data_IF_748923410542
#
_entry.id   IF_748923410542
#
_cell.length_a   1.000
_cell.length_b   1.000
_cell.length_c   1.000
_cell.angle_alpha   90.00
_cell.angle_beta   90.00
_cell.angle_gamma   90.00
#
_symmetry.space_group_name_H-M   'P 1'
#
loop_
_entity.id
_entity.type
_entity.pdbx_description
1 polymer ?
#
# COMPACT_ATOMS: atom_id res chain seq x y z
N UNK A 1 -27.70 40.43 -0.33
CA UNK A 1 -25.77 40.91 0.30
C UNK A 1 -25.62 41.13 1.56
N UNK A 2 -25.05 40.03 2.11
CA UNK A 2 -24.88 40.07 3.75
C UNK A 2 -23.44 41.38 3.71
N UNK A 3 -23.97 42.31 4.67
CA UNK A 3 -23.50 43.57 5.01
C UNK A 3 -22.55 43.07 6.03
N UNK A 4 -21.09 43.01 6.00
CA UNK A 4 -20.28 42.59 6.82
C UNK A 4 -20.62 43.75 8.07
N UNK A 5 -20.45 42.74 9.49
CA UNK A 5 -20.61 43.14 10.38
C UNK A 5 -19.20 44.62 11.38
N UNK A 6 -17.74 43.67 10.52
CA UNK A 6 -17.22 44.91 10.45
C UNK A 6 -17.49 46.52 9.35
N UNK A 7 -17.89 46.34 8.66
CA UNK A 7 -18.55 47.41 7.63
C UNK A 7 -19.55 48.44 8.74
N UNK A 8 -20.17 47.95 9.44
CA UNK A 8 -21.31 48.77 10.40
C UNK A 8 -20.04 49.47 11.54
N UNK A 9 -19.20 48.25 11.93
CA UNK A 9 -18.09 49.17 13.32
C UNK A 9 -17.25 50.02 12.50
N UNK A 10 -16.95 50.03 11.05
CA UNK A 10 -16.22 51.22 11.30
C UNK A 10 -16.83 52.34 10.82
N UNK A 11 -18.30 52.73 10.31
CA UNK A 11 -19.24 53.39 10.67
C UNK A 11 -19.44 54.01 12.04
N UNK A 12 -19.60 53.06 12.88
CA UNK A 12 -19.67 53.49 14.02
C UNK A 12 -18.34 54.37 14.88
N UNK A 13 -17.50 53.77 14.40
CA UNK A 13 -16.07 54.42 14.76
C UNK A 13 -16.06 55.98 14.18
N UNK A 14 -16.11 56.03 13.05
CA UNK A 14 -16.44 56.93 12.08
C UNK A 14 -17.35 58.64 12.97
N UNK A 15 -18.14 58.07 12.88
CA UNK A 15 -19.49 59.02 14.05
C UNK A 15 -18.86 59.20 15.17
N UNK A 16 -18.50 58.12 15.43
CA UNK A 16 -17.63 58.66 17.28
C UNK A 16 -16.48 59.52 17.17
N UNK A 17 -15.66 59.39 16.24
CA UNK A 17 -14.44 60.50 15.79
C UNK A 17 -15.86 61.78 15.25
N UNK A 18 -16.63 61.92 15.08
CA UNK A 18 -17.20 63.15 15.10
C UNK A 18 -18.02 63.47 15.84
N UNK A 19 -17.88 63.12 16.94
CA UNK A 19 -18.40 63.37 18.33
C UNK A 19 -20.14 63.16 18.45
N UNK A 20 -20.58 62.63 17.38
CA UNK A 20 -22.19 62.12 17.53
C UNK A 20 -22.37 61.31 18.61
N UNK A 21 -23.64 61.24 19.07
CA UNK A 21 -24.06 60.31 20.28
C UNK A 21 -24.80 58.73 19.51
N UNK A 22 -24.43 57.77 20.39
CA UNK A 22 -25.10 56.72 19.87
C UNK A 22 -26.30 56.39 19.45
N UNK A 23 -27.25 57.28 19.97
CA UNK A 23 -28.86 56.97 19.36
C UNK A 23 -28.85 58.13 17.80
N UNK A 24 -27.91 58.86 17.18
CA UNK A 24 -28.15 60.07 16.49
C UNK A 24 -27.16 58.87 15.36
N UNK A 25 -26.07 57.84 15.72
CA UNK A 25 -25.29 57.39 14.80
C UNK A 25 -26.13 56.23 14.18
N UNK A 26 -27.24 55.87 15.34
CA UNK A 26 -28.02 54.67 15.25
C UNK A 26 -28.79 55.09 13.99
N UNK A 27 -29.53 55.91 14.06
CA UNK A 27 -30.79 56.94 13.00
C UNK A 27 -29.69 56.96 11.72
N UNK A 28 -28.77 57.49 11.97
CA UNK A 28 -27.74 57.97 10.57
C UNK A 28 -27.20 56.70 9.75
N UNK A 29 -26.98 55.37 10.52
CA UNK A 29 -26.83 54.66 9.78
C UNK A 29 -27.99 53.80 9.33
N UNK A 30 -29.13 54.03 9.85
CA UNK A 30 -30.56 53.03 9.47
C UNK A 30 -31.08 54.16 7.84
N UNK A 31 -30.56 55.45 8.61
CA UNK A 31 -31.33 56.21 6.90
C UNK A 31 -30.71 55.86 5.56
N UNK A 32 -29.51 55.22 5.63
CA UNK A 32 -28.85 54.85 4.79
C UNK A 32 -29.24 53.70 4.36
N UNK A 33 -28.84 53.17 5.37
CA UNK A 33 -28.93 51.38 4.80
C UNK A 33 -30.04 50.69 5.05
N UNK A 34 -31.23 51.11 5.36
CA UNK A 34 -32.64 50.73 5.97
C UNK A 34 -32.97 50.75 7.97
N UNK A 35 -33.95 50.42 7.90
CA UNK A 35 -34.12 50.85 9.52
C UNK A 35 -33.99 49.56 9.67
N UNK A 36 -33.86 49.53 11.21
CA UNK A 36 -33.57 47.89 11.91
C UNK A 36 -31.64 47.34 11.65
N UNK A 37 -31.06 47.98 10.40
CA UNK A 37 -29.86 47.54 10.04
C UNK A 37 -29.07 47.47 11.10
N UNK A 38 -28.96 48.46 12.09
CA UNK A 38 -28.30 48.55 13.48
C UNK A 38 -28.94 48.90 14.62
N UNK A 39 -29.27 48.08 15.93
CA UNK A 39 -29.81 48.54 16.91
C UNK A 39 -29.39 49.55 18.27
N UNK A 40 -29.65 51.22 18.28
CA UNK A 40 -29.15 51.74 19.05
C UNK A 40 -27.88 51.22 20.32
N UNK A 41 -28.34 50.27 21.09
CA UNK A 41 -27.90 49.17 21.86
C UNK A 41 -26.45 48.74 21.19
N UNK A 42 -26.43 48.66 20.14
CA UNK A 42 -25.24 47.93 19.59
C UNK A 42 -24.50 48.88 19.40
N UNK A 43 -24.65 49.91 18.92
CA UNK A 43 -24.08 51.58 18.79
C UNK A 43 -23.38 51.93 20.05
N UNK A 44 -24.39 51.69 21.47
CA UNK A 44 -23.89 51.98 22.68
C UNK A 44 -22.29 51.28 23.28
N UNK A 45 -22.59 49.97 23.06
CA UNK A 45 -21.98 48.76 23.07
C UNK A 45 -20.66 49.13 22.66
N UNK A 46 -20.09 49.41 21.44
CA UNK A 46 -19.31 49.63 21.00
C UNK A 46 -18.63 51.40 21.01
N UNK A 47 -19.65 51.86 21.32
CA UNK A 47 -19.53 53.32 22.06
C UNK A 47 -18.48 53.44 23.01
N UNK A 48 -18.84 52.54 23.93
CA UNK A 48 -18.35 51.72 25.33
C UNK A 48 -16.74 51.35 25.39
N UNK A 49 -16.73 50.85 23.80
CA UNK A 49 -15.43 50.22 23.77
C UNK A 49 -14.50 51.51 23.14
N UNK A 50 -15.07 52.09 22.19
CA UNK A 50 -14.26 53.17 22.27
C UNK A 50 -13.69 54.37 22.94
N UNK A 51 -14.74 54.64 23.94
CA UNK A 51 -13.88 55.34 25.06
C UNK A 51 -13.21 54.73 26.40
N UNK A 52 -12.84 53.30 25.93
CA UNK A 52 -11.68 52.53 26.70
C UNK A 52 -10.94 52.54 26.00
N UNK A 53 -10.57 53.17 24.36
CA UNK A 53 -9.23 53.24 23.69
C UNK A 53 -9.52 51.82 22.76
N UNK A 54 -10.32 50.95 22.99
CA UNK A 54 -10.22 49.55 22.10
C UNK A 54 -10.89 50.03 20.69
N UNK A 55 -9.99 50.38 19.84
CA UNK A 55 -10.58 50.32 18.35
C UNK A 55 -10.85 49.24 17.51
N UNK A 56 -10.68 47.81 18.15
CA UNK A 56 -9.84 46.47 17.36
C UNK A 56 -11.64 46.49 17.14
N UNK A 57 -11.93 46.50 15.65
CA UNK A 57 -13.17 45.73 14.95
C UNK A 57 -13.59 44.87 14.65
N UNK A 58 -12.51 43.69 14.80
CA UNK A 58 -12.63 42.34 14.39
C UNK A 58 -13.36 41.13 15.39
N UNK A 59 -14.42 40.41 15.09
CA UNK A 59 -14.73 39.82 15.75
C UNK A 59 -13.06 38.90 16.96
N UNK A 60 -13.00 38.98 18.27
CA UNK A 60 -12.48 37.55 18.37
C UNK A 60 -12.54 36.57 18.25
N UNK A 61 -11.70 35.75 17.65
CA UNK A 61 -12.15 34.19 18.19
C UNK A 61 -12.48 33.51 19.68
N UNK A 62 -13.99 33.54 19.33
CA UNK A 62 -14.30 32.71 20.72
C UNK A 62 -13.35 31.85 21.00
N UNK A 63 -13.04 31.92 22.30
CA UNK A 63 -12.41 30.46 22.86
C UNK A 63 -13.62 29.36 22.81
N UNK A 64 -13.08 28.21 22.16
CA UNK A 64 -13.79 27.09 22.32
C UNK A 64 -13.57 26.83 24.15
N UNK A 65 -14.87 25.63 23.69
CA UNK A 65 -14.96 24.53 25.61
C UNK A 65 -12.91 24.34 25.53
N UNK A 66 -13.11 24.55 26.68
CA UNK A 66 -11.76 23.95 27.18
C UNK A 66 -11.60 22.54 26.43
N UNK A 67 -9.96 21.97 25.74
CA UNK A 67 -10.19 20.52 25.58
C UNK A 67 -9.72 20.04 26.87
N UNK A 68 -10.45 18.66 26.83
CA UNK A 68 -10.43 18.17 28.58
C UNK A 68 -9.24 16.81 28.73
N UNK A 69 -8.56 16.71 26.91
CA UNK A 69 -7.97 15.64 26.51
C UNK A 69 -6.87 16.60 25.86
N UNK A 70 -5.19 16.34 26.30
CA UNK A 70 -4.36 17.17 25.68
C UNK A 70 -3.88 16.15 24.43
N UNK A 71 -3.71 16.56 23.15
CA UNK A 71 -3.59 15.59 21.72
C UNK A 71 -2.24 14.60 21.97
N UNK A 72 -1.13 15.81 22.88
CA UNK A 72 -0.25 14.68 22.68
C UNK A 72 -0.39 13.40 23.96
N UNK A 73 -1.23 13.92 24.78
CA UNK A 73 -1.68 11.85 25.24
C UNK A 73 -1.62 11.75 24.23
N UNK A 74 -2.69 11.82 23.61
CA UNK A 74 -3.44 10.31 22.15
C UNK A 74 -2.14 10.14 21.52
N UNK A 75 -1.75 11.61 20.90
CA UNK A 75 0.06 10.75 20.58
C UNK A 75 1.01 10.06 21.21
N UNK A 76 1.03 10.13 22.39
CA UNK A 76 2.24 9.08 22.98
C UNK A 76 1.41 7.74 23.29
N UNK A 77 0.28 7.58 23.53
CA UNK A 77 -1.09 6.55 23.08
C UNK A 77 -0.56 5.69 21.64
N UNK A 78 -0.53 6.21 20.73
CA UNK A 78 -0.34 5.94 19.70
C UNK A 78 0.60 5.16 18.83
N UNK A 79 2.20 6.23 19.45
CA UNK A 79 3.21 6.03 19.28
C UNK A 79 3.92 4.62 19.95
N UNK A 80 3.31 4.40 21.28
CA UNK A 80 3.83 3.23 21.91
C UNK A 80 2.98 2.27 21.66
N UNK A 81 1.67 2.28 20.98
CA UNK A 81 0.73 0.85 20.27
C UNK A 81 0.20 1.25 19.05
N UNK A 82 0.48 1.57 18.07
CA UNK A 82 -0.24 1.86 16.65
C UNK A 82 -1.57 1.36 16.89
N UNK A 83 -1.99 -0.03 17.55
CA UNK A 83 -2.83 -0.94 16.80
C UNK A 83 -3.86 -0.36 18.35
N UNK A 84 -3.52 0.72 19.31
CA UNK A 84 -5.05 0.89 19.76
C UNK A 84 -6.41 1.01 19.10
N UNK A 85 -7.20 -0.01 19.71
CA UNK A 85 -8.52 0.97 19.37
C UNK A 85 -8.79 2.30 19.58
N UNK A 86 -9.75 3.10 18.96
CA UNK A 86 -10.42 4.47 19.56
C UNK A 86 -11.09 4.17 21.11
N UNK A 87 -11.64 2.99 21.21
CA UNK A 87 -12.05 2.64 22.55
C UNK A 87 -11.47 2.49 23.32
N UNK A 88 -9.98 1.60 23.53
CA UNK A 88 -8.92 1.43 24.22
C UNK A 88 -8.48 2.70 24.52
N UNK A 89 -8.11 3.31 23.42
CA UNK A 89 -7.64 4.76 24.22
C UNK A 89 -8.67 5.87 24.75
N UNK A 90 -9.91 5.36 24.37
CA UNK A 90 -11.21 6.29 25.08
C UNK A 90 -11.44 5.77 26.87
N UNK A 91 -11.11 4.19 27.01
CA UNK A 91 -11.01 3.67 28.13
C UNK A 91 -9.77 4.21 29.28
N UNK A 92 -8.54 4.33 28.42
CA UNK A 92 -7.21 4.96 29.48
C UNK A 92 -7.43 6.20 29.60
N UNK A 93 -7.97 7.27 28.40
CA UNK A 93 -7.71 8.70 29.22
C UNK A 93 -9.77 9.10 29.67
N UNK A 94 -10.40 8.07 30.06
CA UNK A 94 -11.48 8.11 30.26
C UNK A 94 -12.56 9.26 29.69
N UNK A 95 -12.81 9.54 28.28
CA UNK A 95 -13.51 10.14 27.70
C UNK A 95 -13.96 9.24 26.56
N UNK A 96 -15.00 10.03 25.77
CA UNK A 96 -15.75 9.10 24.75
C UNK A 96 -14.55 8.83 23.30
N UNK A 97 -15.01 7.52 22.85
CA UNK A 97 -14.70 7.37 21.87
C UNK A 97 -14.67 8.08 20.82
N UNK A 98 -15.68 8.58 20.41
CA UNK A 98 -16.19 9.79 19.42
C UNK A 98 -14.94 11.07 20.04
N UNK A 99 -14.89 11.74 20.91
CA UNK A 99 -13.68 12.26 21.16
C UNK A 99 -12.82 12.00 20.61
N UNK A 100 -12.09 10.85 21.09
CA UNK A 100 -10.86 9.94 20.50
C UNK A 100 -10.70 10.13 18.87
N UNK A 101 -11.89 9.99 18.00
CA UNK A 101 -11.78 10.09 16.23
C UNK A 101 -11.67 11.36 16.25
N UNK A 102 -12.91 12.34 16.50
CA UNK A 102 -11.94 13.82 16.50
C UNK A 102 -10.80 14.57 16.59
N UNK A 103 -9.79 13.84 17.82
CA UNK A 103 -8.53 14.63 18.19
C UNK A 103 -7.90 13.87 16.97
N UNK A 104 -8.08 12.16 16.39
CA UNK A 104 -7.44 11.76 15.82
C UNK A 104 -7.46 12.33 13.99
N UNK A 105 -8.66 12.77 13.75
CA UNK A 105 -8.81 13.28 12.60
C UNK A 105 -8.00 14.53 12.66
N UNK A 106 -8.23 15.32 13.43
CA UNK A 106 -7.55 16.83 13.23
C UNK A 106 -6.19 16.52 13.60
N UNK A 107 -5.63 15.36 14.05
CA UNK A 107 -4.23 15.38 13.95
C UNK A 107 -3.94 14.85 12.92
N UNK A 108 -4.51 14.37 11.83
CA UNK A 108 -4.33 13.43 10.56
C UNK A 108 -4.15 12.60 10.53
N UNK A 109 -4.28 11.39 11.58
CA UNK A 109 -4.58 10.35 11.58
C UNK A 109 -6.04 9.20 10.82
N UNK A 110 -4.97 8.38 10.36
CA UNK A 110 -6.25 7.49 9.14
C UNK A 110 -6.04 6.24 9.93
N UNK A 111 -7.00 5.42 9.90
CA UNK A 111 -7.59 3.81 10.04
C UNK A 111 -7.00 3.05 9.12
N UNK A 112 -5.77 2.32 8.77
CA UNK A 112 -5.33 1.79 7.97
C UNK A 112 -5.03 0.69 8.46
N UNK A 113 -5.65 -0.70 7.65
CA UNK A 113 -5.09 -2.03 8.19
C UNK A 113 -3.54 -2.42 7.65
N UNK A 114 -3.00 -2.74 9.05
CA UNK A 114 -1.89 -2.88 8.68
C UNK A 114 -1.47 -3.71 7.27
N UNK A 115 -0.07 -3.59 6.97
CA UNK A 115 0.49 -3.71 5.68
C UNK A 115 1.20 -5.27 5.68
N UNK A 116 0.77 -6.60 5.37
CA UNK A 116 1.57 -7.65 5.89
C UNK A 116 2.55 -7.88 5.22
N UNK A 117 3.68 -7.63 6.32
CA UNK A 117 5.20 -7.97 5.22
C UNK A 117 5.73 -9.64 5.91
N UNK A 118 6.49 -9.72 4.97
CA UNK A 118 6.94 -11.40 5.27
C UNK A 118 7.36 -11.44 6.21
N UNK A 119 8.17 -10.70 6.43
CA UNK A 119 9.61 -10.90 7.66
C UNK A 119 9.65 -9.29 8.48
N UNK A 120 10.08 -9.19 9.71
CA UNK A 120 10.53 -8.02 10.23
C UNK A 120 12.13 -8.00 9.98
N UNK A 121 12.77 -6.91 9.18
CA UNK A 121 13.47 -6.54 9.01
C UNK A 121 14.61 -6.52 9.95
N UNK A 122 15.85 -7.49 9.80
CA UNK A 122 16.95 -6.94 10.51
C UNK A 122 17.75 -5.77 9.83
N UNK A 123 18.87 -4.99 10.66
CA UNK A 123 19.54 -3.68 10.41
C UNK A 123 20.32 -4.22 8.83
N UNK A 124 21.03 -5.96 9.56
CA UNK A 124 21.76 -6.26 8.32
C UNK A 124 21.05 -6.85 6.88
N UNK A 125 19.89 -6.96 7.08
CA UNK A 125 18.46 -7.13 5.70
C UNK A 125 18.24 -5.87 4.77
N UNK A 126 18.11 -4.91 6.32
CA UNK A 126 17.99 -3.64 5.57
C UNK A 126 18.68 -3.25 4.90
N UNK A 127 20.67 -3.34 4.92
CA UNK A 127 21.60 -2.97 4.38
C UNK A 127 21.60 -4.14 3.36
N UNK A 128 21.47 -4.77 3.20
CA UNK A 128 21.94 -6.05 2.27
C UNK A 128 21.34 -5.43 1.02
N UNK A 129 19.54 -5.42 1.28
CA UNK A 129 18.72 -5.02 0.50
C UNK A 129 18.98 -3.43 -0.33
N UNK A 130 19.41 -2.80 0.58
CA UNK A 130 20.10 -1.23 -0.19
C UNK A 130 21.25 -1.48 -0.83
N UNK A 131 21.84 -2.55 -0.49
CA UNK A 131 23.49 -2.39 -1.34
C UNK A 131 23.62 -3.60 -2.60
N UNK A 132 22.38 -4.49 -2.73
CA UNK A 132 21.77 -5.46 -3.58
C UNK A 132 21.19 -4.60 -4.77
N UNK A 133 20.30 -3.42 -4.10
CA UNK A 133 19.29 -2.81 -5.14
C UNK A 133 20.30 -1.98 -5.77
N UNK A 134 21.00 -0.79 -4.85
CA UNK A 134 21.93 -0.35 -5.51
C UNK A 134 22.79 -0.79 -6.73
N UNK A 135 23.56 -1.75 -6.47
CA UNK A 135 24.55 -2.15 -7.44
C UNK A 135 23.53 -2.77 -8.45
N UNK A 136 22.00 -3.38 -7.92
CA UNK A 136 21.60 -3.81 -9.33
C UNK A 136 20.96 -2.41 -10.25
N UNK A 137 20.75 -1.40 -9.91
CA UNK A 137 20.38 -0.12 -10.04
C UNK A 137 21.56 0.15 -11.01
N UNK A 138 22.68 0.61 -10.37
CA UNK A 138 23.99 0.77 -11.46
C UNK A 138 24.60 0.51 -12.35
N UNK A 139 24.37 -1.42 -12.35
CA UNK A 139 24.56 -2.35 -13.24
C UNK A 139 23.98 -2.03 -14.58
N UNK A 140 22.10 -1.75 -14.03
CA UNK A 140 21.24 -1.65 -15.38
C UNK A 140 21.17 -0.08 -16.09
N UNK A 141 21.78 0.71 -15.58
CA UNK A 141 22.17 1.74 -16.32
C UNK A 141 23.75 1.62 -17.37
N UNK A 142 24.19 0.83 -16.35
CA UNK A 142 25.94 0.83 -17.23
C UNK A 142 25.48 -0.19 -18.89
N UNK A 143 24.81 -1.56 -18.59
CA UNK A 143 24.42 -2.32 -19.29
C UNK A 143 22.80 -2.75 -18.94
N UNK A 144 21.93 -2.43 -19.70
CA UNK A 144 20.63 -3.07 -19.78
C UNK A 144 20.69 -4.07 -19.76
N UNK A 145 19.57 -4.78 -18.83
CA UNK A 145 19.68 -6.44 -18.60
C UNK A 145 18.42 -7.04 -18.03
N UNK A 146 17.45 -6.08 -18.48
CA UNK A 146 16.26 -6.03 -17.80
C UNK A 146 15.25 -6.94 -19.22
N UNK A 147 15.66 -7.05 -20.43
CA UNK A 147 14.74 -7.83 -21.91
C UNK A 147 15.48 -9.09 -21.45
N UNK A 148 16.97 -9.45 -20.80
CA UNK A 148 17.50 -10.70 -21.17
C UNK A 148 17.53 -11.43 -19.84
N UNK A 149 16.71 -10.82 -18.80
CA UNK A 149 16.38 -11.12 -17.24
C UNK A 149 15.00 -12.44 -17.57
N UNK A 150 15.37 -13.26 -17.17
CA UNK A 150 14.23 -14.61 -16.91
C UNK A 150 14.40 -14.65 -15.52
N UNK A 151 12.53 -14.79 -14.68
CA UNK A 151 12.61 -14.55 -13.54
C UNK A 151 12.30 -16.07 -13.37
N UNK A 152 12.08 -17.00 -12.32
CA UNK A 152 11.94 -18.08 -11.85
C UNK A 152 11.56 -18.04 -10.11
N UNK A 153 10.09 -18.53 -9.74
CA UNK A 153 9.94 -18.79 -8.43
C UNK A 153 9.03 -19.85 -8.11
N UNK A 154 8.41 -20.78 -6.87
CA UNK A 154 7.65 -21.67 -6.78
C UNK A 154 6.36 -21.21 -5.65
N UNK A 155 5.56 -21.18 -6.17
CA UNK A 155 4.09 -21.16 -5.99
C UNK A 155 3.12 -22.41 -5.54
N UNK A 156 2.15 -22.22 -4.04
CA UNK A 156 1.63 -23.71 -3.76
C UNK A 156 0.06 -23.32 -4.63
N UNK A 157 -0.47 -23.98 -5.06
CA UNK A 157 -1.97 -24.19 -5.81
C UNK A 157 -2.94 -24.91 -4.70
N UNK A 158 -3.64 -24.24 -4.16
CA UNK A 158 -4.46 -25.65 -3.61
C UNK A 158 -5.67 -25.84 -4.47
N UNK A 159 -6.17 -27.28 -4.24
CA UNK A 159 -7.23 -27.56 -5.05
C UNK A 159 -8.69 -27.18 -4.85
N UNK A 160 -8.79 -26.85 -3.35
CA UNK A 160 -9.56 -26.03 -2.88
C UNK A 160 -9.54 -24.72 -2.37
N UNK A 161 -9.78 -23.55 -3.12
CA UNK A 161 -9.24 -22.23 -3.01
C UNK A 161 -11.22 -21.39 -2.68
N UNK A 162 -11.39 -22.30 -1.78
CA UNK A 162 -12.87 -21.34 -0.66
C UNK A 162 -11.86 -20.22 -0.19
N UNK A 163 -12.52 -18.92 -0.37
CA UNK A 163 -12.21 -17.60 0.12
C UNK A 163 -13.44 -17.43 1.12
N UNK A 164 -12.76 -17.22 2.34
CA UNK A 164 -13.46 -16.83 3.62
C UNK A 164 -14.87 -16.78 3.57
N UNK A 165 -15.55 -17.65 4.45
CA UNK A 165 -16.78 -17.08 5.10
C UNK A 165 -17.79 -15.89 4.55
N UNK A 166 -18.15 -16.08 3.29
CA UNK A 166 -19.43 -14.86 2.38
C UNK A 166 -20.19 -14.79 3.32
N UNK A 167 -20.87 -13.55 3.77
CA UNK A 167 -21.95 -13.63 4.38
C UNK A 167 -23.17 -13.70 2.81
N UNK A 168 -23.67 -14.97 3.48
CA UNK A 168 -25.13 -14.79 2.40
C UNK A 168 -26.07 -14.79 3.17
N UNK A 169 -27.28 -14.60 2.11
CA UNK A 169 -28.28 -14.07 2.38
C UNK A 169 -29.24 -15.45 2.60
N UNK A 170 -29.83 -15.37 3.75
CA UNK A 170 -30.84 -16.87 3.61
C UNK A 170 -32.54 -16.52 4.58
N UNK A 171 -33.03 -17.05 4.49
CA UNK A 171 -34.16 -16.86 5.18
C UNK A 171 -33.97 -16.50 6.71
N UNK A 172 -35.07 -15.97 7.57
CA UNK A 172 -34.74 -16.17 9.06
C UNK A 172 -34.45 -17.54 9.64
N UNK A 173 -34.81 -18.42 9.04
CA UNK A 173 -34.53 -20.01 10.05
C UNK A 173 -33.54 -21.06 9.30
N UNK A 174 -33.19 -20.32 7.91
CA UNK A 174 -31.70 -21.31 7.30
C UNK A 174 -30.88 -20.79 7.23
N UNK A 175 -30.15 -22.15 7.82
CA UNK A 175 -28.49 -22.00 8.15
C UNK A 175 -27.57 -22.44 6.51
N UNK A 176 -26.78 -21.42 5.91
CA UNK A 176 -26.37 -22.06 5.24
C UNK A 176 -25.22 -22.98 5.92
N UNK A 177 -24.77 -23.75 5.43
CA UNK A 177 -23.53 -24.59 6.06
C UNK A 177 -22.47 -24.48 4.67
N UNK A 178 -21.66 -23.92 5.31
CA UNK A 178 -20.24 -24.36 4.63
C UNK A 178 -19.27 -25.55 5.24
N UNK A 179 -18.68 -26.36 4.14
CA UNK A 179 -18.04 -27.00 4.23
C UNK A 179 -16.96 -26.70 4.68
N UNK A 180 -15.98 -27.27 6.40
CA UNK A 180 -15.12 -27.01 6.95
C UNK A 180 -13.74 -27.32 5.85
N UNK A 181 -12.97 -26.64 6.25
CA UNK A 181 -11.71 -26.85 5.24
C UNK A 181 -11.07 -27.91 5.85
N UNK A 182 -10.31 -28.59 5.18
CA UNK A 182 -9.26 -29.95 5.30
C UNK A 182 -7.97 -29.21 5.82
N UNK A 183 -8.33 -29.92 6.76
CA UNK A 183 -6.66 -29.69 7.92
C UNK A 183 -5.34 -30.09 6.82
N UNK A 184 -5.45 -30.78 5.63
CA UNK A 184 -4.29 -30.87 4.98
C UNK A 184 -4.81 -31.19 3.61
N UNK A 185 -5.46 -29.48 3.09
CA UNK A 185 -5.72 -29.13 1.56
C UNK A 185 -4.65 -30.25 1.23
N UNK A 186 -4.91 -30.54 -0.15
CA UNK A 186 -4.15 -31.07 -1.84
C UNK A 186 -3.86 -29.85 -2.34
N UNK A 187 -2.73 -29.81 -2.47
CA UNK A 187 -2.22 -28.69 -3.54
C UNK A 187 -1.32 -29.48 -4.37
N UNK A 188 -0.90 -28.50 -5.32
CA UNK A 188 0.35 -28.62 -6.53
C UNK A 188 0.74 -27.69 -6.60
N UNK A 189 2.32 -27.71 -6.19
CA UNK A 189 3.37 -26.87 -6.86
C UNK A 189 3.73 -26.29 -8.23
N UNK A 190 3.47 -25.37 -8.07
CA UNK A 190 3.79 -24.51 -9.72
C UNK A 190 5.32 -24.19 -9.36
N UNK A 191 6.42 -24.55 -10.46
CA UNK A 191 7.46 -23.89 -10.62
C UNK A 191 6.87 -23.53 -12.14
N UNK A 192 7.39 -21.92 -12.47
CA UNK A 192 6.91 -20.98 -13.71
C UNK A 192 8.37 -20.14 -13.49
N UNK A 193 8.79 -20.15 -14.82
CA UNK A 193 9.89 -19.14 -15.50
C UNK A 193 9.62 -18.42 -16.17
N UNK A 194 9.79 -17.06 -16.68
CA UNK A 194 9.53 -16.03 -17.41
C UNK A 194 10.29 -14.72 -17.41
N UNK A 195 9.75 -14.37 -18.27
CA UNK A 195 10.50 -12.97 -19.09
C UNK A 195 9.44 -11.85 -19.17
N UNK A 196 9.69 -10.64 -19.92
CA UNK A 196 9.09 -9.69 -20.25
C UNK A 196 8.18 -10.10 -21.65
N UNK A 197 8.38 -10.81 -22.25
CA UNK A 197 7.64 -11.92 -23.39
C UNK A 197 6.60 -12.54 -23.05
N UNK A 198 6.63 -13.16 -22.10
CA UNK A 198 5.76 -14.14 -21.31
C UNK A 198 6.47 -15.91 -20.48
N UNK A 199 5.74 -16.23 -20.39
CA UNK A 199 6.31 -17.59 -19.74
C UNK A 199 7.17 -18.44 -20.63
N UNK A 200 8.52 -18.95 -20.21
CA UNK A 200 9.18 -19.57 -21.20
C UNK A 200 9.04 -20.94 -20.50
N UNK A 201 9.01 -21.21 -19.61
CA UNK A 201 8.60 -22.95 -18.98
C UNK A 201 8.22 -22.72 -17.66
N UNK A 202 6.88 -23.74 -17.47
CA UNK A 202 6.55 -24.17 -16.25
C UNK A 202 6.06 -25.47 -15.86
N UNK A 203 6.13 -25.58 -14.18
CA UNK A 203 6.09 -27.55 -14.18
C UNK A 203 5.02 -27.40 -13.43
N UNK A 204 3.71 -28.29 -13.25
CA UNK A 204 3.26 -28.66 -12.17
C UNK A 204 3.45 -30.00 -11.24
N UNK A 205 4.28 -30.01 -10.07
CA UNK A 205 4.88 -30.83 -9.24
C UNK A 205 3.47 -31.56 -8.55
N UNK A 206 3.13 -33.07 -8.35
CA UNK A 206 2.04 -33.44 -7.53
C UNK A 206 2.67 -33.07 -5.89
N UNK A 207 1.59 -33.45 -5.41
CA UNK A 207 1.94 -33.51 -3.76
C UNK A 207 2.52 -34.35 -3.11
N UNK A 208 3.21 -35.69 -3.51
CA UNK A 208 3.94 -36.44 -3.10
C UNK A 208 5.32 -36.42 -3.81
N UNK A 209 6.00 -34.77 -4.72
CA UNK A 209 6.95 -34.51 -5.25
C UNK A 209 7.80 -33.30 -4.52
N UNK A 210 8.73 -33.53 -3.73
CA UNK A 210 9.71 -32.61 -3.29
C UNK A 210 10.71 -31.88 -4.09
N UNK A 211 10.26 -30.42 -4.10
CA UNK A 211 11.38 -30.05 -4.81
C UNK A 211 12.87 -29.83 -4.08
N UNK A 212 13.52 -30.91 -4.48
CA UNK A 212 14.87 -31.01 -3.81
C UNK A 212 16.07 -30.17 -5.06
N UNK A 213 17.51 -30.38 -4.77
CA UNK A 213 18.36 -29.95 -5.94
C UNK A 213 18.69 -30.71 -7.20
N UNK A 214 18.28 -31.94 -6.68
CA UNK A 214 18.58 -32.84 -8.60
C UNK A 214 17.05 -32.13 -9.22
N UNK A 215 15.68 -32.24 -8.72
CA UNK A 215 14.66 -32.06 -9.47
C UNK A 215 14.50 -30.55 -10.03
N UNK A 216 15.27 -29.71 -8.74
CA UNK A 216 15.39 -28.08 -9.43
C UNK A 216 16.74 -28.18 -10.84
N UNK A 217 17.76 -29.21 -10.45
CA UNK A 217 18.63 -29.33 -11.54
C UNK A 217 18.11 -29.63 -13.28
N UNK A 218 17.41 -30.61 -12.84
CA UNK A 218 16.32 -31.25 -13.99
C UNK A 218 15.40 -30.33 -14.38
N UNK A 219 14.93 -29.40 -13.73
CA UNK A 219 14.12 -28.11 -14.27
C UNK A 219 14.93 -27.07 -15.05
N UNK A 220 16.23 -26.64 -14.85
CA UNK A 220 17.01 -25.84 -15.39
C UNK A 220 17.11 -26.44 -16.55
N UNK A 221 17.29 -27.63 -16.96
CA UNK A 221 17.75 -28.28 -18.05
C UNK A 221 16.82 -28.11 -18.95
N UNK A 222 15.42 -28.71 -18.46
CA UNK A 222 13.86 -27.98 -19.37
C UNK A 222 14.06 -26.51 -19.81
N UNK A 223 14.11 -25.94 -18.71
CA UNK A 223 14.28 -24.22 -19.08
C UNK A 223 15.26 -24.07 -20.02
N UNK A 224 16.28 -24.46 -20.07
CA UNK A 224 17.36 -24.17 -20.96
C UNK A 224 17.22 -24.59 -22.89
N UNK A 225 16.34 -26.20 -22.62
CA UNK A 225 15.71 -26.15 -23.72
C UNK A 225 14.80 -25.19 -24.20
N UNK A 226 13.67 -25.16 -23.31
CA UNK A 226 12.50 -23.99 -24.05
C UNK A 226 12.96 -22.59 -24.15
N UNK A 227 14.47 -21.95 -23.41
CA UNK A 227 15.05 -20.68 -23.93
C UNK A 227 15.40 -21.25 -25.61
N UNK A 228 16.36 -22.20 -25.55
CA UNK A 228 17.07 -21.92 -26.89
C UNK A 228 15.69 -22.35 -27.99
N UNK A 229 14.28 -23.04 -27.85
CA UNK A 229 13.51 -22.55 -28.34
C UNK A 229 12.84 -21.46 -28.78
N UNK A 230 12.52 -20.76 -27.64
CA UNK A 230 11.50 -20.15 -27.67
C UNK A 230 12.13 -18.25 -27.57
N UNK A 231 13.43 -18.87 -27.23
CA UNK A 231 14.58 -17.09 -27.05
C UNK A 231 15.57 -17.53 -27.44
N UNK A 232 15.99 -17.69 -29.05
CA UNK A 232 16.78 -17.76 -29.70
C UNK A 232 17.84 -16.71 -29.35
N UNK A 233 17.16 -15.64 -29.22
CA UNK A 233 17.90 -14.04 -29.40
C UNK A 233 18.63 -14.57 -28.00
N UNK A 234 18.39 -14.69 -26.97
CA UNK A 234 18.99 -14.69 -25.79
C UNK A 234 20.72 -15.76 -25.37
N UNK A 235 20.36 -16.46 -26.63
CA UNK A 235 21.45 -17.48 -27.25
C UNK A 235 22.34 -16.67 -27.75
N UNK A 236 22.05 -16.01 -28.75
CA UNK A 236 23.29 -15.29 -29.65
C UNK A 236 23.63 -13.91 -29.01
N UNK A 237 22.97 -13.47 -28.12
CA UNK A 237 23.50 -12.24 -27.40
C UNK A 237 24.73 -12.42 -26.43
N UNK A 238 24.14 -11.12 -25.47
CA UNK A 238 25.33 -11.78 -23.96
C UNK A 238 24.58 -12.56 -23.20
N UNK A 239 23.66 -13.48 -22.90
CA UNK A 239 23.19 -14.71 -22.42
C UNK A 239 21.96 -14.19 -22.07
N UNK A 240 21.49 -15.12 -20.88
CA UNK A 240 20.62 -15.33 -20.00
C UNK A 240 21.24 -14.46 -18.62
N UNK A 241 20.31 -13.39 -18.64
CA UNK A 241 20.36 -13.05 -16.62
C UNK A 241 19.25 -13.70 -15.90
N UNK A 242 19.82 -14.35 -15.00
CA UNK A 242 18.95 -15.11 -14.13
C UNK A 242 18.59 -14.75 -12.93
N UNK A 243 17.51 -14.42 -12.48
CA UNK A 243 16.81 -14.28 -11.47
C UNK A 243 16.02 -15.58 -10.54
N UNK A 244 16.39 -15.75 -9.31
CA UNK A 244 15.60 -16.79 -8.51
C UNK A 244 15.83 -16.37 -7.30
N UNK A 245 14.99 -17.13 -6.35
CA UNK A 245 15.20 -16.65 -4.61
C UNK A 245 16.05 -17.62 -3.88
N UNK A 246 16.36 -17.22 -2.97
CA UNK A 246 17.60 -18.14 -2.25
C UNK A 246 16.87 -19.20 -1.59
N UNK A 247 15.93 -19.83 -1.67
CA UNK A 247 15.62 -20.65 -1.25
C UNK A 247 16.93 -22.21 -1.06
N UNK A 248 16.71 -23.03 -0.67
CA UNK A 248 17.95 -24.34 -0.41
C UNK A 248 18.23 -25.10 -0.74
N UNK A 249 17.19 -25.11 -1.78
CA UNK A 249 16.99 -26.29 -3.20
C UNK A 249 18.10 -25.42 -4.19
N UNK A 250 17.58 -23.88 -4.31
CA UNK A 250 18.52 -23.08 -5.18
C UNK A 250 20.11 -22.53 -5.23
N UNK A 251 20.64 -22.41 -3.57
CA UNK A 251 21.35 -22.25 -3.56
C UNK A 251 22.51 -23.06 -3.44
N UNK A 252 21.82 -24.36 -2.99
CA UNK A 252 22.73 -25.79 -2.69
C UNK A 252 23.81 -25.38 -4.27
N UNK A 253 25.22 -26.16 -3.69
CA UNK A 253 26.53 -26.36 -4.27
C UNK A 253 26.32 -26.74 -5.77
N UNK A 254 25.22 -27.79 -5.85
CA UNK A 254 24.78 -28.57 -6.95
C UNK A 254 24.13 -27.39 -7.80
N UNK A 255 23.49 -26.97 -7.57
CA UNK A 255 22.66 -25.97 -8.21
C UNK A 255 23.03 -24.64 -8.99
N UNK A 256 24.41 -24.32 -7.71
CA UNK A 256 25.26 -23.30 -8.62
C UNK A 256 26.58 -24.37 -9.31
N UNK A 257 26.59 -24.68 -9.48
CA UNK A 257 27.54 -25.35 -10.37
C UNK A 257 26.57 -25.69 -11.61
N UNK A 258 25.37 -26.10 -11.16
CA UNK A 258 25.00 -26.40 -12.49
C UNK A 258 24.48 -25.30 -13.35
N UNK A 259 24.31 -23.80 -12.74
CA UNK A 259 23.69 -22.46 -13.13
C UNK A 259 25.20 -22.02 -13.80
N UNK A 260 26.54 -22.32 -13.38
CA UNK A 260 27.53 -21.99 -13.81
C UNK A 260 27.84 -22.88 -15.53
N UNK A 261 27.83 -24.38 -15.43
CA UNK A 261 27.51 -25.14 -16.49
C UNK A 261 26.89 -24.55 -17.25
N UNK A 262 25.31 -23.77 -17.58
CA UNK A 262 24.45 -23.16 -18.18
C UNK A 262 25.19 -21.72 -18.82
N UNK A 263 25.90 -21.31 -17.90
CA UNK A 263 26.92 -19.96 -18.42
C UNK A 263 25.89 -18.66 -18.22
N UNK A 264 24.72 -18.89 -17.01
CA UNK A 264 23.70 -18.07 -17.05
C UNK A 264 24.25 -16.90 -16.08
N UNK A 265 24.21 -15.64 -16.07
CA UNK A 265 24.43 -14.81 -14.78
C UNK A 265 23.30 -14.61 -14.13
N UNK A 266 23.73 -14.90 -12.87
CA UNK A 266 22.83 -14.95 -11.25
C UNK A 266 22.68 -13.66 -10.91
N UNK A 267 21.45 -13.38 -11.09
CA UNK A 267 21.45 -11.91 -9.97
C UNK A 267 21.34 -11.93 -8.30
N UNK A 268 22.01 -11.48 -7.93
CA UNK A 268 21.91 -11.50 -6.75
C UNK A 268 20.44 -11.27 -5.95
N UNK A 269 20.04 -11.54 -5.24
CA UNK A 269 18.73 -11.01 -4.55
C UNK A 269 18.69 -11.52 -3.09
N UNK A 270 18.63 -10.31 -2.43
CA UNK A 270 18.32 -10.09 -0.98
C UNK A 270 17.21 -10.98 -0.26
N UNK A 271 17.84 -11.53 1.29
CA UNK A 271 16.89 -12.38 1.64
C UNK A 271 15.36 -11.60 2.52
N UNK A 272 13.97 -12.44 2.34
CA UNK A 272 13.23 -11.85 3.09
C UNK A 272 12.38 -10.61 1.80
N UNK A 273 12.91 -11.20 0.47
CA UNK A 273 12.64 -9.86 -0.36
C UNK A 273 11.62 -10.33 -1.47
N UNK A 274 10.31 -10.71 -1.41
CA UNK A 274 9.48 -11.12 -2.25
C UNK A 274 9.18 -9.93 -2.93
N UNK A 275 8.74 -8.51 -2.55
CA UNK A 275 8.67 -7.54 -2.87
C UNK A 275 9.69 -6.73 -4.15
N UNK A 276 10.69 -7.36 -4.47
CA UNK A 276 11.83 -7.39 -5.50
C UNK A 276 11.63 -8.80 -6.27
N UNK A 277 11.42 -9.23 -6.25
CA UNK A 277 10.91 -11.02 -7.25
C UNK A 277 9.34 -10.54 -8.18
N UNK A 278 9.72 -10.64 -9.51
CA UNK A 278 8.76 -9.83 -10.15
C UNK A 278 7.40 -11.42 -10.05
N UNK A 279 8.12 -13.09 -9.50
CA UNK A 279 7.31 -13.59 -9.64
C UNK A 279 6.26 -13.46 -8.59
N UNK A 280 6.29 -12.83 -7.17
CA UNK A 280 5.57 -12.66 -6.14
C UNK A 280 4.80 -11.51 -6.18
N UNK A 281 5.48 -9.85 -6.54
CA UNK A 281 4.89 -8.99 -6.44
C UNK A 281 3.70 -8.72 -7.46
N UNK A 282 4.20 -9.21 -8.67
CA UNK A 282 3.35 -9.08 -9.78
C UNK A 282 2.48 -10.60 -10.44
N UNK A 283 3.16 -11.48 -11.26
CA UNK A 283 2.33 -12.37 -11.40
C UNK A 283 1.48 -13.43 -9.93
N UNK A 284 2.06 -13.67 -9.27
CA UNK A 284 1.44 -14.66 -8.43
C UNK A 284 0.69 -13.81 -7.68
N UNK A 285 0.74 -12.91 -6.88
CA UNK A 285 -0.69 -11.30 -6.82
C UNK A 285 -1.60 -11.45 -7.84
N UNK A 286 -1.56 -11.52 -9.25
CA UNK A 286 -2.59 -11.92 -9.92
C UNK A 286 -3.12 -13.03 -10.06
N UNK A 287 -2.17 -14.11 -10.05
CA UNK A 287 -2.97 -15.65 -10.33
C UNK A 287 -3.62 -15.92 -8.65
N UNK A 288 -3.12 -15.59 -8.30
CA UNK A 288 -4.06 -15.72 -6.50
C UNK A 288 -5.52 -15.26 -6.97
N UNK A 289 -5.43 -14.01 -7.49
CA UNK A 289 -6.58 -13.50 -7.78
C UNK A 289 -7.73 -14.29 -8.40
N UNK A 290 -6.94 -14.77 -9.68
CA UNK A 290 -7.80 -15.60 -10.42
C UNK A 290 -7.78 -17.07 -9.98
N UNK A 291 -7.41 -17.58 -9.06
CA UNK A 291 -7.80 -18.83 -7.83
C UNK A 291 -8.72 -18.93 -6.99
N UNK A 292 -8.74 -17.49 -6.56
CA UNK A 292 -10.22 -17.53 -5.25
C UNK A 292 -11.22 -17.74 -5.77
N UNK A 293 -12.03 -18.66 -4.82
CA UNK A 293 -13.19 -19.37 -5.11
C UNK A 293 -13.48 -20.44 -5.99
N UNK A 294 -12.52 -20.87 -6.59
CA UNK A 294 -11.93 -22.15 -7.85
C UNK A 294 -11.91 -23.03 -6.95
N UNK A 295 -12.19 -24.09 -7.42
CA UNK A 295 -12.08 -25.62 -6.83
C UNK A 295 -11.54 -26.56 -7.91
N UNK A 296 -10.32 -27.64 -7.84
CA UNK A 296 -10.15 -28.26 -8.50
C UNK A 296 -10.41 -29.65 -8.42
N UNK A 297 -10.76 -30.60 -8.90
CA UNK A 297 -10.63 -32.18 -8.68
C UNK A 297 -9.73 -33.11 -9.05
N UNK A 298 -8.82 -32.80 -10.34
CA UNK A 298 -7.13 -32.79 -10.84
C UNK A 298 -6.58 -32.01 -11.21
N UNK A 299 -5.31 -32.58 -11.45
CA UNK A 299 -3.89 -32.00 -11.77
C UNK A 299 -4.18 -31.15 -13.20
N UNK A 300 -4.67 -31.84 -14.02
CA UNK A 300 -5.16 -31.12 -15.34
C UNK A 300 -6.12 -30.43 -15.48
N UNK A 301 -7.34 -29.85 -14.45
CA UNK A 301 -8.11 -28.77 -13.92
C UNK A 301 -7.40 -27.71 -13.62
N UNK A 302 -6.28 -28.03 -12.95
CA UNK A 302 -5.10 -27.29 -12.58
C UNK A 302 -4.17 -26.30 -13.67
N UNK A 303 -3.80 -27.57 -14.57
CA UNK A 303 -2.88 -27.00 -15.62
C UNK A 303 -4.04 -26.63 -16.78
N UNK A 304 -4.91 -26.90 -17.14
CA UNK A 304 -5.81 -25.67 -17.78
C UNK A 304 -6.52 -24.93 -17.56
N UNK A 305 -6.46 -24.16 -16.35
CA UNK A 305 -6.89 -23.32 -16.16
C UNK A 305 -5.43 -22.19 -15.83
N UNK A 306 -4.44 -22.84 -15.25
CA UNK A 306 -3.03 -22.06 -15.64
C UNK A 306 -2.44 -21.48 -17.27
N UNK A 307 -3.10 -22.63 -17.85
CA UNK A 307 -2.80 -22.38 -19.45
C UNK A 307 -3.59 -21.59 -20.12
N UNK A 308 -5.07 -21.42 -19.32
CA UNK A 308 -5.92 -20.32 -19.99
C UNK A 308 -5.55 -19.10 -18.80
N UNK A 309 -4.97 -19.08 -17.88
CA UNK A 309 -4.77 -17.60 -17.57
C UNK A 309 -3.34 -17.27 -18.10
N UNK A 310 -2.44 -17.70 -18.80
CA UNK A 310 -1.41 -17.50 -19.05
C UNK A 310 -2.19 -16.57 -20.21
N UNK A 311 -2.41 -17.41 -21.12
CA UNK A 311 -3.17 -17.48 -22.84
C UNK A 311 -3.89 -15.76 -22.51
N UNK A 312 -4.44 -15.76 -21.55
CA UNK A 312 -5.42 -14.24 -21.75
C UNK A 312 -4.20 -13.01 -20.72
N UNK A 313 -3.38 -13.20 -20.74
CA UNK A 313 -1.91 -12.12 -20.69
C UNK A 313 -1.76 -11.93 -22.02
N UNK A 314 -1.77 -10.19 -21.99
CA UNK A 314 -1.34 -9.42 -22.98
C UNK A 314 0.46 -9.36 -22.68
N UNK A 315 0.98 -9.05 -23.86
CA UNK A 315 2.13 -8.73 -23.30
C UNK A 315 2.81 -7.45 -22.65
N UNK A 316 1.85 -6.77 -22.81
CA UNK A 316 2.08 -5.33 -21.55
C UNK A 316 1.99 -6.23 -20.09
N UNK A 317 0.72 -6.93 -19.68
CA UNK A 317 1.34 -7.91 -18.47
C UNK A 317 3.17 -8.37 -18.20
N UNK A 318 3.35 -8.67 -19.37
CA UNK A 318 4.89 -9.34 -18.83
C UNK A 318 5.92 -8.45 -18.87
N UNK A 319 5.84 -7.24 -19.67
CA UNK A 319 6.84 -6.26 -19.69
C UNK A 319 6.45 -5.50 -18.59
N UNK A 320 5.93 -4.86 -17.82
CA UNK A 320 5.64 -4.18 -16.53
C UNK A 320 5.75 -5.09 -15.41
N UNK A 321 5.87 -6.66 -15.39
CA UNK A 321 6.08 -7.39 -14.12
C UNK A 321 7.62 -7.36 -13.99
N UNK A 322 8.34 -7.19 -15.34
CA UNK A 322 10.24 -6.74 -15.34
C UNK A 322 10.58 -5.87 -15.29
N UNK A 323 9.93 -4.99 -16.16
CA UNK A 323 10.27 -3.47 -16.22
C UNK A 323 10.00 -2.77 -14.89
N UNK A 324 9.40 -2.68 -14.26
CA UNK A 324 9.01 -2.69 -12.73
C UNK A 324 10.34 -2.18 -11.86
N UNK A 325 11.18 -3.31 -12.07
CA UNK A 325 12.63 -3.91 -11.21
C UNK A 325 12.97 -2.36 -10.64
N UNK A 326 13.43 -1.62 -11.85
CA UNK A 326 14.26 -0.25 -11.35
C UNK A 326 13.95 0.48 -10.39
N UNK A 327 12.42 0.66 -10.77
CA UNK A 327 11.73 1.55 -9.73
C UNK A 327 11.67 1.08 -8.26
N UNK A 328 11.45 0.08 -8.08
CA UNK A 328 11.54 -0.85 -6.87
C UNK A 328 12.73 -0.58 -6.09
N UNK A 329 14.02 -0.87 -6.87
CA UNK A 329 15.26 -0.70 -6.47
C UNK A 329 15.49 0.53 -6.03
N UNK A 330 15.01 1.57 -6.78
CA UNK A 330 15.21 2.81 -6.07
C UNK A 330 14.23 3.15 -4.96
N UNK A 331 13.40 2.75 -5.19
CA UNK A 331 12.15 2.88 -3.70
C UNK A 331 13.21 2.22 -2.52
N UNK A 332 13.54 1.25 -2.69
CA UNK A 332 14.11 0.24 -1.83
C UNK A 332 15.59 1.27 -1.22
N UNK A 333 16.38 1.66 -2.07
CA UNK A 333 17.60 2.70 -1.54
C UNK A 333 16.98 3.76 -1.17
N UNK A 334 15.71 4.79 -1.30
CA UNK A 334 15.21 5.76 -0.60
C UNK A 334 14.51 5.71 0.45
N UNK A 335 14.30 4.30 0.58
CA UNK A 335 13.28 3.95 2.05
C UNK A 335 14.31 3.47 3.05
N UNK A 336 15.73 3.63 2.75
CA UNK A 336 16.23 2.58 3.47
C UNK A 336 16.44 0.91 3.79
N UNK A 337 15.58 1.00 2.79
CA UNK A 337 15.80 -0.74 2.91
C UNK A 337 14.58 -1.53 3.16
N UNK A 338 13.44 -0.61 3.64
CA UNK A 338 12.24 -1.29 4.27
C UNK A 338 11.39 -1.65 2.51
N UNK A 339 10.34 -2.32 2.99
CA UNK A 339 9.57 -3.04 2.15
C UNK A 339 8.78 -1.79 1.09
N UNK A 340 8.61 -2.58 -0.18
CA UNK A 340 8.16 -1.81 -1.13
C UNK A 340 6.57 -2.13 -1.39
N UNK A 341 5.72 -0.99 -0.13
CA UNK A 341 4.32 -1.94 -0.12
C UNK A 341 3.61 -0.66 -1.39
N UNK A 342 3.15 -1.57 -1.91
CA UNK A 342 1.84 -1.14 -3.16
C UNK A 342 0.24 -0.73 -2.79
#
# INVERSE_FOLDING_TARGET
MEENKVHFRHLMLFYFRKRKNAAQTAKKICAIYGNGTVAESTVRKWFARFRSDNFDLEDRERSGRPAVVDDDQIVTLIENNPRHTTRDIAEILHISHMSVVRHLETLGYVNRYDVWVPHDLTERNLMDRISVSDSLLKRNENDPFLERTITGDEKWIVYNNVQERKRSWGKRNETLTTPKDDLYPKKVMLCIWWDWKGVVYYELLPHNQTLNSDKYCSQLDQLKAAIDEKRPELVNQKGVVFHQHNVRSHISLQSRQKLVQLGWDVLPHPPYSPDLAPSDYHLFRVLQKSLNGKSFNSLEDCKNHLDQFIAEKDAKFWENGIMKLPERWRKVVEQNGTYVVE
#
